data_IF_558533230085
#
_entry.id   IF_558533230085
#
_cell.length_a   1.000
_cell.length_b   1.000
_cell.length_c   1.000
_cell.angle_alpha   90.00
_cell.angle_beta   90.00
_cell.angle_gamma   90.00
#
_symmetry.space_group_name_H-M   'P 1'
#
loop_
_entity.id
_entity.type
_entity.pdbx_description
1 polymer ?
#
# COMPACT_ATOMS: atom_id res chain seq x y z
N UNK A 1 74.21 -19.40 -20.65
CA UNK A 1 73.10 -17.96 -19.99
C UNK A 1 71.57 -18.60 -20.11
N UNK A 2 70.84 -19.45 -19.69
CA UNK A 2 69.91 -19.52 -20.05
C UNK A 2 68.74 -19.03 -19.19
N UNK A 3 67.46 -17.55 -19.60
CA UNK A 3 67.19 -17.27 -19.28
C UNK A 3 65.91 -18.20 -18.68
N UNK A 4 65.30 -18.58 -17.59
CA UNK A 4 63.90 -19.34 -17.54
C UNK A 4 63.07 -18.31 -16.96
N UNK A 5 62.08 -18.13 -18.15
CA UNK A 5 61.16 -17.43 -18.00
C UNK A 5 60.02 -18.15 -17.18
N UNK A 6 60.04 -17.47 -15.75
CA UNK A 6 59.21 -17.88 -14.68
C UNK A 6 57.71 -17.79 -15.44
N UNK A 7 56.87 -19.00 -15.65
CA UNK A 7 55.49 -18.83 -16.10
C UNK A 7 54.51 -18.54 -14.47
N UNK A 8 53.68 -17.35 -14.96
CA UNK A 8 52.81 -16.85 -13.68
C UNK A 8 52.14 -17.95 -13.13
N UNK A 9 52.71 -18.08 -12.19
CA UNK A 9 51.54 -19.12 -11.22
C UNK A 9 50.05 -19.07 -11.47
N UNK A 10 49.39 -20.19 -11.91
CA UNK A 10 47.68 -20.11 -11.92
C UNK A 10 47.19 -19.72 -10.82
N UNK A 11 46.99 -19.11 -10.35
CA UNK A 11 45.69 -18.83 -9.18
C UNK A 11 44.91 -19.59 -8.98
N UNK A 12 44.98 -20.57 -7.91
CA UNK A 12 44.45 -21.30 -7.56
C UNK A 12 42.89 -21.09 -8.01
N UNK A 13 41.96 -21.89 -9.03
CA UNK A 13 40.83 -21.66 -8.90
C UNK A 13 40.39 -21.56 -7.90
N UNK A 14 39.49 -20.49 -7.53
CA UNK A 14 39.04 -20.29 -6.43
C UNK A 14 37.35 -21.07 -6.66
N UNK A 15 37.32 -22.39 -5.77
CA UNK A 15 36.06 -22.96 -6.19
C UNK A 15 35.07 -22.03 -5.90
N UNK A 16 34.62 -21.47 -7.05
CA UNK A 16 33.21 -21.01 -7.22
C UNK A 16 32.29 -21.99 -6.86
N UNK A 17 31.29 -21.78 -6.09
CA UNK A 17 30.39 -23.23 -6.41
C UNK A 17 29.54 -22.77 -7.34
N UNK A 18 29.16 -24.10 -7.83
CA UNK A 18 28.39 -24.07 -9.34
C UNK A 18 27.11 -22.98 -9.36
N UNK A 19 27.08 -22.11 -10.57
CA UNK A 19 26.13 -21.51 -10.72
C UNK A 19 24.76 -21.70 -9.90
N UNK A 20 24.44 -20.92 -9.08
CA UNK A 20 23.59 -20.98 -7.97
C UNK A 20 22.29 -20.82 -8.15
N UNK A 21 21.35 -21.68 -8.52
CA UNK A 21 20.01 -21.24 -8.73
C UNK A 21 19.51 -19.71 -7.93
N UNK A 22 18.81 -18.76 -8.50
CA UNK A 22 18.66 -18.30 -7.76
C UNK A 22 17.46 -18.45 -6.43
N UNK A 23 16.96 -18.84 -6.64
CA UNK A 23 16.35 -20.16 -5.45
C UNK A 23 16.46 -20.31 -4.20
N UNK A 24 17.96 -20.84 -5.10
CA UNK A 24 19.18 -21.03 -3.77
C UNK A 24 19.54 -19.71 -2.53
N UNK A 25 19.58 -19.00 -3.68
CA UNK A 25 20.25 -17.20 -3.19
C UNK A 25 19.00 -17.22 -1.74
N UNK A 26 17.44 -17.09 -2.41
CA UNK A 26 16.49 -16.91 -1.41
C UNK A 26 16.41 -17.92 -0.70
N UNK A 27 16.40 -18.85 -0.62
CA UNK A 27 16.71 -19.56 0.71
C UNK A 27 17.61 -19.34 1.57
N UNK A 28 19.33 -19.48 0.72
CA UNK A 28 19.80 -19.15 2.16
C UNK A 28 19.73 -17.73 2.77
N UNK A 29 19.18 -16.73 2.18
CA UNK A 29 18.89 -15.65 2.75
C UNK A 29 18.15 -15.50 3.98
N UNK A 30 17.08 -16.75 4.09
CA UNK A 30 16.05 -17.31 5.39
C UNK A 30 17.03 -17.56 6.32
N UNK A 31 17.63 -18.60 5.80
CA UNK A 31 18.12 -19.66 6.51
C UNK A 31 19.31 -18.85 7.65
N UNK A 32 20.62 -18.60 6.29
CA UNK A 32 21.71 -18.28 7.16
C UNK A 32 21.74 -16.50 5.90
N UNK A 33 21.68 -15.62 6.67
CA UNK A 33 21.24 -14.37 6.17
C UNK A 33 22.71 -13.33 5.68
N UNK A 34 23.79 -14.14 6.61
CA UNK A 34 24.95 -13.27 6.40
C UNK A 34 25.69 -13.37 4.75
N UNK A 35 25.63 -15.17 4.89
CA UNK A 35 26.04 -15.96 4.14
C UNK A 35 25.52 -15.94 2.50
N UNK A 36 23.67 -15.36 2.43
CA UNK A 36 22.80 -14.67 1.36
C UNK A 36 23.40 -13.67 0.80
N UNK A 37 23.83 -12.63 1.75
CA UNK A 37 23.99 -11.50 1.83
C UNK A 37 25.25 -11.21 1.12
N UNK A 38 26.15 -12.20 1.51
CA UNK A 38 28.08 -11.82 0.62
C UNK A 38 27.69 -12.76 -0.88
N UNK A 39 26.55 -13.64 -1.19
CA UNK A 39 26.07 -14.32 -2.28
C UNK A 39 25.69 -13.10 -2.88
N UNK A 40 24.89 -12.62 -3.02
CA UNK A 40 24.20 -11.36 -3.09
C UNK A 40 24.73 -10.12 -3.47
N UNK A 41 25.81 -10.00 -3.22
CA UNK A 41 26.54 -8.99 -3.07
C UNK A 41 27.53 -9.12 -4.34
N UNK A 42 28.16 -10.75 -4.14
CA UNK A 42 28.57 -11.08 -5.21
C UNK A 42 28.28 -11.50 -6.42
N UNK A 43 27.57 -11.52 -6.24
CA UNK A 43 26.26 -11.86 -8.09
C UNK A 43 25.97 -10.82 -8.63
N UNK A 44 26.33 -9.19 -8.13
CA UNK A 44 26.03 -7.98 -8.05
C UNK A 44 24.44 -7.66 -9.08
N UNK A 45 23.87 -8.53 -8.88
CA UNK A 45 22.41 -8.65 -10.15
C UNK A 45 21.42 -8.00 -8.94
N UNK A 46 21.70 -6.32 -8.96
CA UNK A 46 20.30 -6.19 -7.74
C UNK A 46 19.02 -5.88 -8.51
N UNK A 47 19.08 -6.12 -9.50
CA UNK A 47 17.60 -6.08 -10.52
C UNK A 47 16.69 -6.88 -9.98
N UNK A 48 17.25 -7.89 -10.20
CA UNK A 48 16.65 -9.19 -9.52
C UNK A 48 16.05 -9.16 -8.03
N UNK A 49 16.50 -8.65 -6.98
CA UNK A 49 16.09 -8.24 -6.04
C UNK A 49 15.06 -7.17 -6.19
N UNK A 50 15.17 -6.05 -6.66
CA UNK A 50 14.35 -5.18 -7.23
C UNK A 50 12.71 -5.98 -7.63
N UNK A 51 13.33 -6.47 -8.62
CA UNK A 51 12.23 -7.50 -9.30
C UNK A 51 11.43 -8.67 -8.32
N UNK A 52 12.18 -8.84 -7.35
CA UNK A 52 11.33 -9.98 -6.48
C UNK A 52 10.61 -9.11 -5.30
N UNK A 53 11.30 -8.01 -4.97
CA UNK A 53 10.28 -7.39 -4.18
C UNK A 53 9.18 -6.63 -4.62
N UNK A 54 9.18 -6.07 -5.90
CA UNK A 54 7.97 -5.34 -6.59
C UNK A 54 7.08 -7.02 -7.24
N UNK A 55 7.21 -7.94 -7.52
CA UNK A 55 6.61 -8.78 -7.33
C UNK A 55 5.64 -9.33 -5.92
N UNK A 56 6.83 -9.12 -5.09
CA UNK A 56 6.17 -9.48 -3.41
C UNK A 56 4.83 -7.86 -3.36
N UNK A 57 5.43 -7.05 -3.10
CA UNK A 57 4.73 -5.93 -3.33
C UNK A 57 3.01 -6.04 -4.06
N UNK A 58 3.36 -6.63 -5.48
CA UNK A 58 1.87 -6.07 -6.08
C UNK A 58 0.80 -7.43 -5.97
N UNK A 59 1.34 -8.56 -5.20
CA UNK A 59 0.87 -9.94 -4.83
C UNK A 59 0.28 -9.63 -3.35
N UNK A 60 1.09 -9.07 -2.81
CA UNK A 60 0.74 -8.78 -1.46
C UNK A 60 -0.37 -7.47 -1.05
N UNK A 61 0.06 -6.52 -2.08
CA UNK A 61 -1.22 -6.00 -2.20
C UNK A 61 -2.36 -6.12 -2.44
N UNK A 62 -2.49 -6.88 -3.65
CA UNK A 62 -3.66 -7.42 -4.34
C UNK A 62 -4.48 -8.32 -3.49
N UNK A 63 -3.56 -9.13 -2.80
CA UNK A 63 -4.31 -9.64 -1.73
C UNK A 63 -4.84 -9.46 -0.76
N UNK A 64 -4.43 -8.13 -0.39
CA UNK A 64 -4.76 -7.20 0.88
C UNK A 64 -6.00 -6.39 0.21
N UNK A 65 -6.02 -5.70 -0.96
CA UNK A 65 -6.77 -5.68 -1.58
C UNK A 65 -8.49 -6.28 -1.47
N UNK A 66 -7.96 -7.03 -1.76
CA UNK A 66 -9.15 -8.53 -1.82
C UNK A 66 -9.63 -8.58 -0.25
N UNK A 67 -8.58 -8.72 0.61
CA UNK A 67 -9.20 -9.47 1.69
C UNK A 67 -10.00 -8.03 2.51
N UNK A 68 -9.68 -6.86 2.21
CA UNK A 68 -10.80 -5.60 2.35
C UNK A 68 -11.82 -5.39 1.85
N UNK A 69 -12.09 -6.29 0.48
CA UNK A 69 -13.25 -6.11 -0.37
C UNK A 69 -14.57 -6.27 0.31
N UNK A 70 -14.72 -7.78 1.09
CA UNK A 70 -15.84 -7.89 2.30
C UNK A 70 -16.57 -6.86 2.86
N UNK A 71 -15.45 -6.04 3.51
CA UNK A 71 -15.73 -4.60 4.43
C UNK A 71 -16.02 -3.71 3.67
N UNK A 72 -15.18 -3.18 2.67
CA UNK A 72 -15.98 -2.21 1.67
C UNK A 72 -16.99 -1.98 1.36
N UNK A 73 -17.87 -3.73 1.06
CA UNK A 73 -18.63 -3.68 0.46
C UNK A 73 -19.79 -3.78 1.01
N UNK A 74 -19.85 -3.90 2.16
CA UNK A 74 -20.51 -3.99 3.36
C UNK A 74 -21.36 -2.99 3.51
N UNK A 75 -19.77 -2.01 3.75
CA UNK A 75 -19.90 -0.29 4.14
C UNK A 75 -20.52 0.36 3.01
N UNK A 76 -19.95 0.36 1.89
CA UNK A 76 -20.88 0.09 0.92
C UNK A 76 -22.37 0.60 0.57
N UNK A 77 -23.12 -0.63 1.04
CA UNK A 77 -24.39 -1.53 1.36
C UNK A 77 -25.14 -0.69 1.97
N UNK A 78 -24.46 -0.48 3.42
CA UNK A 78 -24.91 0.29 4.41
C UNK A 78 -25.12 1.54 4.04
N UNK A 79 -24.68 2.44 3.53
CA UNK A 79 -24.55 3.51 2.98
C UNK A 79 -25.45 3.97 1.51
N UNK A 80 -25.82 3.30 0.84
CA UNK A 80 -26.90 2.81 -0.34
C UNK A 80 -28.50 2.85 0.79
N UNK A 81 -27.89 1.86 1.52
CA UNK A 81 -29.34 1.58 2.23
C UNK A 81 -30.12 2.88 2.97
N UNK A 82 -28.68 3.48 3.94
CA UNK A 82 -29.21 4.56 4.48
C UNK A 82 -29.72 5.73 3.41
N UNK A 83 -28.88 5.96 2.14
CA UNK A 83 -29.40 6.96 1.36
C UNK A 83 -30.45 6.73 0.62
N UNK A 84 -31.14 5.48 -0.13
CA UNK A 84 -32.20 5.05 -0.31
C UNK A 84 -33.34 4.91 0.70
N UNK A 85 -33.05 5.42 2.09
CA UNK A 85 -33.91 5.36 3.30
C UNK A 85 -34.82 6.26 3.23
N UNK A 86 -33.60 7.16 3.39
CA UNK A 86 -33.80 8.82 4.05
C UNK A 86 -33.78 9.55 1.97
N UNK A 87 -33.85 9.26 1.15
CA UNK A 87 -33.15 10.27 -0.17
C UNK A 87 -34.25 9.52 -1.29
N UNK A 88 -34.97 8.51 -0.95
CA UNK A 88 -35.84 7.55 -1.85
C UNK A 88 -35.12 7.58 -2.87
N UNK A 89 -35.68 7.92 -4.53
CA UNK A 89 -35.09 7.36 -5.60
C UNK A 89 -33.89 8.77 -5.76
N UNK A 90 -32.78 8.42 -5.99
CA UNK A 90 -31.83 9.17 -6.65
C UNK A 90 -31.74 9.28 -8.20
N UNK A 91 -31.78 10.09 -8.69
CA UNK A 91 -31.54 10.43 -10.28
C UNK A 91 -30.69 11.94 -10.49
N UNK A 92 -29.02 11.82 -11.41
CA UNK A 92 -28.41 12.88 -12.34
C UNK A 92 -29.38 13.88 -12.92
N UNK A 93 -29.52 14.71 -12.72
CA UNK A 93 -30.50 15.56 -13.38
C UNK A 93 -30.11 17.37 -13.79
N UNK A 94 -29.59 17.90 -15.16
CA UNK A 94 -28.76 19.19 -15.12
C UNK A 94 -28.01 19.49 -14.08
N UNK A 95 -26.98 18.32 -13.90
CA UNK A 95 -25.93 18.62 -13.28
C UNK A 95 -25.98 18.72 -11.59
N UNK A 96 -27.03 17.97 -11.60
CA UNK A 96 -27.29 18.08 -9.91
C UNK A 96 -27.87 16.71 -9.65
N UNK A 97 -27.71 16.31 -8.25
CA UNK A 97 -28.40 15.33 -7.38
C UNK A 97 -29.96 15.56 -7.39
N UNK A 98 -30.94 14.54 -8.02
CA UNK A 98 -32.34 14.83 -7.59
C UNK A 98 -32.46 13.92 -6.34
N UNK A 99 -33.49 14.00 -5.53
CA UNK A 99 -33.72 12.92 -4.77
C UNK A 99 -35.48 13.03 -4.85
N UNK A 100 -36.30 11.87 -4.35
CA UNK A 100 -37.40 12.23 -4.53
C UNK A 100 -38.14 12.01 -2.93
N UNK A 101 -37.62 12.52 -1.88
CA UNK A 101 -37.87 12.31 -0.77
C UNK A 101 -37.84 14.00 -0.43
N UNK A 102 -38.73 14.94 0.40
CA UNK A 102 -38.36 16.39 0.47
C UNK A 102 -37.58 16.15 1.82
N UNK A 103 -36.59 16.70 2.20
CA UNK A 103 -35.88 16.89 3.19
C UNK A 103 -36.13 18.37 3.57
N UNK A 104 -36.34 18.44 4.82
CA UNK A 104 -36.27 19.61 5.59
C UNK A 104 -35.35 20.20 5.86
N UNK A 105 -34.28 18.99 7.29
CA UNK A 105 -33.46 19.43 7.90
C UNK A 105 -32.23 17.98 7.33
N UNK A 106 -31.06 18.55 7.99
CA UNK A 106 -29.72 17.69 7.44
C UNK A 106 -30.14 15.98 8.44
N UNK A 107 -29.77 15.02 7.71
CA UNK A 107 -29.75 13.88 8.18
C UNK A 107 -28.22 13.74 8.02
N UNK A 108 -28.00 12.82 9.10
CA UNK A 108 -26.42 12.24 9.40
C UNK A 108 -26.31 11.10 9.95
N UNK A 109 -25.87 10.24 9.33
CA UNK A 109 -25.87 8.54 10.08
C UNK A 109 -23.89 8.22 10.04
N UNK A 110 -23.68 7.52 11.07
CA UNK A 110 -22.52 6.90 11.71
C UNK A 110 -22.39 5.75 10.88
N UNK A 111 -21.23 5.02 10.37
CA UNK A 111 -21.05 3.80 9.94
C UNK A 111 -19.90 3.54 10.02
N UNK A 112 -19.46 2.83 11.07
CA UNK A 112 -18.18 2.26 11.76
C UNK A 112 -17.62 4.09 11.98
N UNK A 113 -16.49 4.16 11.70
CA UNK A 113 -14.92 5.58 11.14
C UNK A 113 -15.87 6.64 10.61
N UNK A 114 -16.80 6.27 9.44
CA UNK A 114 -17.20 7.19 8.49
C UNK A 114 -18.55 7.90 8.73
N UNK A 115 -18.46 9.08 8.60
CA UNK A 115 -20.35 9.96 9.13
C UNK A 115 -19.99 10.49 7.33
N UNK A 116 -21.65 10.05 7.08
CA UNK A 116 -22.65 10.40 6.00
C UNK A 116 -23.62 11.44 6.64
N UNK A 117 -23.41 12.72 6.17
CA UNK A 117 -24.45 13.77 6.23
C UNK A 117 -25.10 13.50 4.32
N UNK A 118 -26.30 14.27 4.69
CA UNK A 118 -26.67 14.67 3.46
C UNK A 118 -27.66 15.96 3.68
N UNK A 119 -27.19 17.09 3.24
CA UNK A 119 -27.88 18.48 3.16
C UNK A 119 -28.58 18.76 1.84
N UNK A 120 -29.74 18.87 2.89
CA UNK A 120 -31.28 19.29 1.29
C UNK A 120 -30.80 20.92 1.10
N UNK A 121 -30.26 21.82 1.39
CA UNK A 121 -29.51 23.23 0.95
C UNK A 121 -28.16 23.20 1.09
N UNK A 122 -27.36 23.27 0.40
CA UNK A 122 -25.72 23.61 0.01
C UNK A 122 -25.65 24.83 0.44
N UNK A 123 -25.56 24.63 2.26
CA UNK A 123 -24.73 25.67 2.48
C UNK A 123 -23.46 25.76 3.66
N UNK A 124 -22.52 27.09 2.73
CA UNK A 124 -20.90 26.96 3.56
C UNK A 124 -20.93 26.52 4.72
N UNK A 125 -22.50 27.44 5.94
CA UNK A 125 -22.16 27.65 7.38
C UNK A 125 -22.33 25.81 7.62
N UNK A 126 -23.85 24.99 6.84
CA UNK A 126 -23.95 23.88 7.43
C UNK A 126 -22.75 22.97 7.29
N UNK A 127 -22.18 23.01 6.14
CA UNK A 127 -20.58 22.51 5.88
C UNK A 127 -19.54 22.66 6.83
N UNK A 128 -19.73 23.94 7.53
CA UNK A 128 -18.34 24.34 8.47
C UNK A 128 -19.19 23.55 9.89
N UNK A 129 -20.10 23.14 10.32
CA UNK A 129 -20.58 22.84 11.11
C UNK A 129 -20.93 21.69 11.20
N UNK A 130 -20.92 20.62 10.03
CA UNK A 130 -20.98 19.59 10.02
C UNK A 130 -19.00 19.11 10.28
N UNK A 131 -18.37 20.16 9.21
CA UNK A 131 -16.97 19.69 10.07
C UNK A 131 -16.26 19.76 10.97
N UNK A 132 -17.29 20.61 12.04
CA UNK A 132 -16.53 20.90 13.65
C UNK A 132 -17.22 19.65 14.43
N UNK A 133 -18.14 18.76 13.78
CA UNK A 133 -18.47 17.38 14.60
C UNK A 133 -17.66 16.60 14.96
N UNK A 134 -17.65 15.60 15.76
CA UNK A 134 -16.35 15.47 16.48
C UNK A 134 -16.44 13.60 15.33
N UNK A 135 -16.29 13.42 14.11
CA UNK A 135 -15.75 12.23 13.58
C UNK A 135 -14.39 13.01 12.90
N UNK A 136 -13.56 11.53 12.83
CA UNK A 136 -12.68 12.05 11.84
C UNK A 136 -12.49 12.38 10.30
N UNK A 137 -13.32 11.73 9.21
CA UNK A 137 -13.55 11.63 8.30
C UNK A 137 -15.10 11.41 8.10
N UNK A 138 -15.96 12.17 6.48
CA UNK A 138 -17.11 11.81 6.75
C UNK A 138 -17.33 12.15 5.07
N UNK A 139 -18.25 11.70 4.25
CA UNK A 139 -18.96 12.35 3.18
C UNK A 139 -20.05 12.93 3.08
N UNK A 140 -20.19 14.34 2.35
CA UNK A 140 -21.27 15.37 2.29
C UNK A 140 -21.64 14.88 1.12
N UNK A 141 -23.72 14.79 1.42
CA UNK A 141 -24.20 14.55 0.01
C UNK A 141 -25.01 15.85 -0.02
N UNK A 142 -24.60 16.31 -1.29
CA UNK A 142 -25.26 17.30 -1.70
C UNK A 142 -25.96 17.84 -2.95
N UNK A 143 -27.15 18.59 -3.55
CA UNK A 143 -27.83 18.49 -4.63
C UNK A 143 -26.62 18.86 -5.61
N UNK A 144 -25.61 19.59 -5.57
CA UNK A 144 -24.48 20.06 -6.59
C UNK A 144 -23.07 18.60 -6.51
N UNK A 145 -23.29 18.01 -5.59
CA UNK A 145 -22.14 17.27 -5.27
C UNK A 145 -21.97 16.07 -4.30
N UNK A 146 -20.94 15.25 -4.00
CA UNK A 146 -20.46 14.62 -3.10
C UNK A 146 -18.98 15.05 -2.77
N UNK A 147 -19.00 15.46 -1.59
CA UNK A 147 -17.76 15.63 -0.81
C UNK A 147 -17.49 14.69 -0.09
N UNK A 148 -15.70 14.45 0.08
CA UNK A 148 -15.11 13.44 1.30
C UNK A 148 -14.59 14.44 1.80
N UNK A 149 -14.60 14.60 3.42
CA UNK A 149 -13.95 15.70 4.16
C UNK A 149 -13.21 14.47 4.76
N UNK A 150 -11.62 15.06 5.54
CA UNK A 150 -10.85 14.61 6.64
C UNK A 150 -10.21 15.60 7.63
N UNK A 151 -10.16 15.15 8.45
CA UNK A 151 -9.63 16.11 9.71
C UNK A 151 -8.50 15.49 10.48
N UNK A 152 -7.49 16.27 9.82
CA UNK A 152 -5.80 15.96 10.31
C UNK A 152 -6.18 15.85 11.57
N UNK A 153 -5.19 15.22 12.68
CA UNK A 153 -5.17 15.16 14.17
C UNK A 153 -3.94 16.17 14.44
N UNK A 154 -4.49 17.15 15.36
CA UNK A 154 -3.38 18.17 15.96
C UNK A 154 -4.13 20.33 15.49
N UNK A 155 -5.14 20.34 14.63
CA UNK A 155 -5.49 21.14 14.30
C UNK A 155 -6.98 20.91 14.27
N UNK A 156 -7.67 21.25 15.35
CA UNK A 156 -9.40 21.13 15.31
C UNK A 156 -9.66 22.32 14.22
N UNK A 157 -9.23 23.04 13.29
CA UNK A 157 -9.63 23.58 12.55
C UNK A 157 -9.02 23.86 11.14
N UNK A 158 -8.55 22.66 10.77
CA UNK A 158 -8.06 21.66 9.23
C UNK A 158 -8.96 20.96 8.73
N UNK A 159 -9.93 20.82 8.04
CA UNK A 159 -10.93 20.08 7.10
C UNK A 159 -10.59 20.20 5.87
N UNK A 160 -9.72 19.09 5.36
CA UNK A 160 -9.84 19.02 3.99
C UNK A 160 -10.98 18.30 3.43
N UNK A 161 -11.81 19.01 2.18
CA UNK A 161 -12.24 18.38 1.51
C UNK A 161 -11.86 18.16 0.12
N UNK A 162 -12.35 16.67 -0.18
CA UNK A 162 -12.34 16.26 -1.40
C UNK A 162 -13.33 16.17 -2.28
N UNK A 163 -13.25 16.20 -3.29
CA UNK A 163 -14.98 16.64 -4.05
C UNK A 163 -14.34 15.14 -4.96
N UNK A 164 -15.74 14.20 -4.58
CA UNK A 164 -15.86 12.80 -4.94
C UNK A 164 -16.64 12.83 -6.54
N UNK A 165 -17.81 13.52 -6.06
CA UNK A 165 -18.41 13.83 -7.63
C UNK A 165 -19.31 15.28 -7.36
N UNK A 166 -18.27 15.81 -8.57
CA UNK A 166 -18.64 17.27 -9.27
C UNK A 166 -19.61 17.03 -10.30
N UNK A 167 -20.11 18.80 -10.28
CA UNK A 167 -21.41 19.03 -11.57
C UNK A 167 -20.84 18.20 -12.63
N UNK A 168 -19.86 18.73 -12.89
CA UNK A 168 -19.12 17.87 -14.07
C UNK A 168 -18.90 16.40 -14.72
N UNK A 169 -19.07 15.70 -13.27
CA UNK A 169 -18.82 14.19 -13.29
C UNK A 169 -20.47 13.90 -13.17
N UNK A 170 -21.28 14.86 -12.13
CA UNK A 170 -22.38 14.31 -12.60
C UNK A 170 -23.09 14.72 -13.69
N UNK A 171 -22.95 15.58 -14.52
CA UNK A 171 -23.59 15.68 -16.17
C UNK A 171 -22.88 14.91 -17.37
N UNK A 172 -21.87 14.57 -16.84
CA UNK A 172 -21.08 12.97 -18.00
C UNK A 172 -21.81 11.59 -17.34
N UNK A 173 -22.49 11.56 -16.18
CA UNK A 173 -22.78 10.47 -15.54
C UNK A 173 -24.60 10.67 -16.39
N UNK A 174 -25.16 11.68 -16.03
CA UNK A 174 -26.56 11.88 -16.37
C UNK A 174 -27.12 11.79 -18.07
N UNK A 175 -25.91 12.05 -18.96
CA UNK A 175 -25.33 11.27 -20.21
C UNK A 175 -25.48 9.82 -20.70
N UNK A 176 -25.08 9.32 -19.54
CA UNK A 176 -24.66 7.92 -20.06
C UNK A 176 -26.04 6.74 -19.73
N UNK A 177 -26.33 6.22 -20.62
CA UNK A 177 -27.35 5.58 -20.56
C UNK A 177 -26.95 4.13 -20.20
N UNK A 178 -27.29 4.24 -18.61
CA UNK A 178 -27.52 3.03 -17.73
C UNK A 178 -28.59 2.11 -17.98
N UNK A 179 -28.28 0.67 -18.13
CA UNK A 179 -29.86 -0.37 -18.40
C UNK A 179 -30.96 0.20 -19.48
N UNK A 180 -30.47 1.58 -19.86
CA UNK A 180 -31.53 1.93 -21.28
C UNK A 180 -32.09 2.74 -20.49
N UNK A 181 -32.26 3.70 -19.32
CA UNK A 181 -33.08 4.57 -19.17
C UNK A 181 -31.93 5.78 -18.87
N UNK A 182 -32.51 7.19 -19.62
CA UNK A 182 -31.95 8.09 -19.60
C UNK A 182 -32.66 9.14 -19.00
N UNK A 183 -32.34 10.12 -17.87
CA UNK A 183 -31.81 9.71 -17.20
C UNK A 183 -31.55 8.91 -15.92
N UNK A 184 -30.10 8.33 -15.63
CA UNK A 184 -30.36 6.92 -14.76
C UNK A 184 -31.25 6.89 -13.56
N UNK A 185 -31.79 6.42 -12.59
CA UNK A 185 -32.79 6.57 -11.84
C UNK A 185 -32.03 5.53 -11.02
N UNK A 186 -31.86 5.54 -9.86
CA UNK A 186 -31.20 4.69 -8.79
C UNK A 186 -32.17 4.41 -7.76
N UNK A 187 -33.05 3.58 -7.56
CA UNK A 187 -34.30 3.43 -6.44
C UNK A 187 -33.14 2.47 -5.70
N UNK A 188 -33.57 1.67 -4.56
CA UNK A 188 -33.51 1.06 -3.38
C UNK A 188 -32.66 0.11 -3.37
N UNK A 189 -32.83 -0.88 -4.05
CA UNK A 189 -32.41 -2.45 -4.44
C UNK A 189 -30.86 -1.87 -5.86
N UNK A 190 -31.61 -0.80 -6.95
CA UNK A 190 -30.46 -0.74 -7.79
C UNK A 190 -29.35 0.28 -7.25
N UNK A 191 -29.59 1.15 -6.30
CA UNK A 191 -28.26 2.08 -5.67
C UNK A 191 -27.72 0.48 -5.08
N UNK A 192 -28.02 -0.30 -4.30
CA UNK A 192 -27.25 -1.04 -3.62
C UNK A 192 -26.05 -2.12 -4.56
N UNK A 193 -26.73 -2.68 -5.58
CA UNK A 193 -26.49 -3.07 -6.88
C UNK A 193 -25.14 -2.11 -7.29
N UNK A 194 -25.54 -0.78 -7.59
CA UNK A 194 -24.13 0.13 -7.85
C UNK A 194 -23.43 -0.27 -7.23
N UNK A 195 -23.56 -0.13 -6.09
CA UNK A 195 -22.33 0.07 -4.87
C UNK A 195 -22.06 -0.64 -4.71
N UNK A 196 -22.17 -2.19 -4.99
CA UNK A 196 -21.67 -3.25 -4.90
C UNK A 196 -20.88 -3.66 -6.24
N UNK A 197 -21.13 -2.66 -7.43
CA UNK A 197 -20.58 -3.01 -8.40
C UNK A 197 -18.99 -1.84 -8.69
N UNK A 198 -19.36 -1.13 -7.83
CA UNK A 198 -18.86 -0.09 -7.57
C UNK A 198 -16.75 -0.56 -6.12
N UNK A 199 -17.92 -1.55 -5.68
CA UNK A 199 -16.75 -1.77 -4.60
C UNK A 199 -15.84 -2.39 -5.81
N UNK A 200 -15.72 -3.66 -6.00
CA UNK A 200 -14.81 -4.28 -7.41
C UNK A 200 -14.28 -3.19 -8.28
N UNK A 201 -14.71 -2.40 -8.95
CA UNK A 201 -14.06 -1.03 -9.50
C UNK A 201 -12.99 -0.36 -8.58
N UNK A 202 -13.21 -0.36 -7.35
CA UNK A 202 -12.12 -0.05 -6.70
C UNK A 202 -11.02 -0.55 -6.58
N UNK A 203 -11.27 -2.04 -6.49
CA UNK A 203 -9.82 -3.37 -6.31
C UNK A 203 -8.74 -2.43 -6.84
N UNK A 204 -8.53 -2.09 -7.85
CA UNK A 204 -7.20 -1.71 -8.73
C UNK A 204 -6.90 -0.34 -8.22
N UNK A 205 -7.61 0.61 -7.90
CA UNK A 205 -6.95 1.81 -7.08
C UNK A 205 -6.71 1.40 -5.84
N UNK A 206 -7.17 0.43 -4.81
CA UNK A 206 -6.74 0.06 -3.73
C UNK A 206 -5.45 -0.71 -3.64
N UNK A 207 -5.42 -1.20 -4.67
CA UNK A 207 -4.52 -2.35 -5.13
C UNK A 207 -3.36 -1.26 -5.29
N UNK A 208 -3.36 -0.27 -5.78
CA UNK A 208 -2.47 0.71 -6.31
C UNK A 208 -1.93 1.26 -5.21
N UNK A 209 -3.04 2.02 -4.38
CA UNK A 209 -2.53 2.41 -3.26
C UNK A 209 -1.81 1.84 -2.19
N UNK A 210 -2.12 0.45 -1.94
CA UNK A 210 -1.01 -0.07 -0.65
C UNK A 210 0.17 -0.73 -1.80
N UNK A 211 0.08 -0.70 -2.78
CA UNK A 211 1.69 -1.11 -3.89
C UNK A 211 2.21 0.61 -3.01
N UNK A 212 1.87 1.28 -3.52
CA UNK A 212 2.68 2.56 -3.39
C UNK A 212 3.15 2.87 -2.04
N UNK A 213 2.19 2.33 -0.85
CA UNK A 213 2.78 2.51 0.38
C UNK A 213 3.85 1.72 0.69
N UNK A 214 3.60 0.30 0.14
CA UNK A 214 4.80 -0.64 0.28
C UNK A 214 5.78 -0.59 -0.47
N UNK A 215 5.70 0.23 -1.59
CA UNK A 215 7.28 0.40 -2.30
C UNK A 215 7.69 1.92 -1.79
N UNK A 216 7.41 2.92 -1.35
CA UNK A 216 7.56 3.99 -0.32
C UNK A 216 8.70 3.31 0.46
N UNK A 217 8.18 2.49 1.70
CA UNK A 217 9.03 1.57 2.64
C UNK A 217 10.27 1.04 2.12
N UNK A 218 10.19 0.47 1.04
CA UNK A 218 11.14 -0.58 0.62
C UNK A 218 11.94 0.76 0.44
N UNK A 219 11.75 1.67 -0.57
CA UNK A 219 12.65 2.74 -1.36
C UNK A 219 12.94 3.22 0.27
N UNK A 220 12.52 4.14 1.34
CA UNK A 220 12.86 4.31 2.26
C UNK A 220 13.80 3.64 2.51
N UNK A 221 14.21 2.19 3.38
CA UNK A 221 15.10 1.18 3.88
C UNK A 221 16.02 0.64 2.97
N UNK A 222 15.52 0.93 1.46
CA UNK A 222 16.66 0.48 1.06
C UNK A 222 17.92 1.35 0.82
N UNK A 223 17.45 3.34 0.38
CA UNK A 223 18.13 4.75 0.56
C UNK A 223 18.64 4.47 1.81
N UNK A 224 18.28 4.09 2.86
CA UNK A 224 18.46 4.28 4.38
C UNK A 224 20.21 3.49 4.31
N UNK A 225 19.85 2.31 3.96
CA UNK A 225 21.09 1.20 4.10
C UNK A 225 22.20 1.26 3.48
N UNK A 226 21.87 1.98 2.28
CA UNK A 226 23.18 2.20 1.34
C UNK A 226 23.50 3.30 1.51
N UNK A 227 22.83 4.23 2.19
CA UNK A 227 23.76 5.62 3.00
C UNK A 227 24.71 5.11 4.29
N UNK A 228 24.20 3.97 5.12
CA UNK A 228 24.76 4.06 6.65
C UNK A 228 26.03 2.53 5.57
N UNK A 229 25.70 1.94 4.47
CA UNK A 229 27.00 1.18 4.06
C UNK A 229 28.05 2.20 3.82
N UNK A 230 27.64 3.05 2.70
CA UNK A 230 28.66 3.85 2.35
C UNK A 230 29.42 4.97 3.72
N UNK A 231 28.59 5.43 4.82
CA UNK A 231 29.53 5.90 5.86
C UNK A 231 30.06 5.37 6.81
N UNK A 232 29.56 4.02 6.58
CA UNK A 232 30.51 2.52 7.26
C UNK A 232 31.50 2.61 6.45
N UNK A 233 32.15 3.40 5.54
CA UNK A 233 33.32 3.23 4.88
C UNK A 233 34.05 1.69 4.26
N UNK A 234 33.03 0.35 3.74
CA UNK A 234 33.51 -0.44 3.13
C UNK A 234 33.45 -0.26 2.21
N UNK A 235 34.57 -1.29 1.59
CA UNK A 235 35.12 -0.90 0.24
C UNK A 235 34.39 -1.98 -0.42
N UNK A 236 33.74 -1.31 -1.70
CA UNK A 236 32.48 -1.58 -2.69
C UNK A 236 32.31 -1.26 -3.68
N UNK A 237 31.25 -1.59 -4.53
CA UNK A 237 30.96 -0.60 -5.96
C UNK A 237 29.71 -0.48 -5.29
N UNK A 238 28.78 0.42 -6.19
CA UNK A 238 27.68 0.95 -5.72
C UNK A 238 26.73 -0.28 -6.39
N UNK A 239 26.78 -1.12 -7.22
CA UNK A 239 25.93 -2.09 -7.68
C UNK A 239 26.07 -3.05 -6.47
N UNK A 240 27.42 -3.36 -5.73
CA UNK A 240 27.22 -4.52 -5.00
C UNK A 240 26.71 -3.99 -3.77
N UNK A 241 26.50 -2.93 -3.16
CA UNK A 241 26.09 -2.56 -2.65
C UNK A 241 24.27 -2.45 -2.47
N UNK A 242 23.82 -1.91 -3.57
CA UNK A 242 22.67 -2.26 -4.45
C UNK A 242 21.85 -3.55 -4.17
N UNK A 243 22.66 -4.74 -4.40
CA UNK A 243 23.01 -6.07 -4.45
C UNK A 243 22.38 -6.50 -3.39
N UNK A 244 23.72 -6.66 -2.47
CA UNK A 244 23.46 -6.65 -0.72
C UNK A 244 22.19 -6.52 -0.38
N UNK A 245 21.66 -5.22 -0.27
CA UNK A 245 20.44 -4.30 0.27
C UNK A 245 19.37 -4.85 -0.32
N UNK A 246 19.07 -4.96 -1.55
CA UNK A 246 17.93 -5.36 -2.19
C UNK A 246 17.18 -6.69 -1.32
N UNK A 247 18.35 -7.68 -1.42
CA UNK A 247 18.10 -9.00 -1.51
C UNK A 247 17.75 -9.25 -0.09
N UNK A 248 18.89 -8.41 0.88
CA UNK A 248 18.93 -8.58 2.56
C UNK A 248 17.06 -7.79 2.81
N UNK A 249 16.32 -7.26 1.63
CA UNK A 249 14.77 -6.70 2.12
C UNK A 249 13.94 -7.95 1.62
N UNK A 250 14.59 -8.87 0.98
CA UNK A 250 12.74 -9.74 0.68
C UNK A 250 12.82 -10.42 1.66
N UNK A 251 13.09 -11.13 2.63
CA UNK A 251 12.64 -11.84 4.05
C UNK A 251 11.84 -11.35 4.79
N UNK A 252 12.76 -9.91 5.46
CA UNK A 252 11.82 -9.48 5.93
C UNK A 252 10.67 -8.35 5.41
N UNK A 253 10.58 -8.31 4.20
CA UNK A 253 9.37 -7.73 3.54
C UNK A 253 8.32 -8.88 3.23
N UNK A 254 8.65 -9.91 2.97
CA UNK A 254 8.16 -11.45 2.46
C UNK A 254 7.51 -11.48 4.36
N UNK A 255 7.62 -11.38 5.24
CA UNK A 255 6.72 -12.05 6.35
C UNK A 255 6.49 -10.74 6.54
N UNK A 256 6.83 -9.19 6.70
CA UNK A 256 5.78 -7.96 6.72
C UNK A 256 4.61 -8.18 6.46
N UNK A 257 4.95 -8.49 4.34
CA UNK A 257 3.22 -8.75 3.83
C UNK A 257 2.23 -9.83 4.44
N UNK A 258 3.47 -10.78 4.07
CA UNK A 258 2.08 -12.07 5.28
C UNK A 258 1.36 -11.80 6.38
N UNK A 259 2.22 -11.11 7.37
CA UNK A 259 1.44 -10.52 8.65
C UNK A 259 0.49 -9.44 8.48
N UNK A 260 0.88 -8.80 7.51
CA UNK A 260 -0.29 -7.68 7.17
C UNK A 260 -1.71 -8.22 6.89
N UNK A 261 -1.67 -9.23 5.58
CA UNK A 261 -2.22 -9.89 4.93
C UNK A 261 -3.16 -10.95 5.96
N UNK A 262 -2.54 -11.28 7.51
CA UNK A 262 -3.44 -12.34 8.24
C UNK A 262 -3.83 -11.35 9.78
N UNK A 263 -2.87 -10.51 9.96
CA UNK A 263 -3.24 -9.54 11.59
C UNK A 263 -2.92 -7.93 11.01
N UNK A 264 -4.05 -7.58 9.90
CA UNK A 264 -4.06 -6.66 9.93
C UNK A 264 -4.51 -5.35 10.57
N UNK A 265 -5.29 -5.82 11.97
CA UNK A 265 -5.70 -4.65 13.15
C UNK A 265 -4.77 -4.57 14.60
N UNK A 266 -3.07 -5.09 14.17
CA UNK A 266 -2.48 -4.86 15.01
C UNK A 266 -1.42 -3.64 15.20
N UNK A 267 -0.87 -3.54 14.42
CA UNK A 267 0.00 -2.32 13.78
C UNK A 267 0.14 -1.98 11.94
N UNK A 268 0.31 -1.07 11.99
CA UNK A 268 0.67 -0.72 10.58
C UNK A 268 2.42 -1.46 9.24
N UNK A 269 1.75 -1.64 8.33
CA UNK A 269 2.93 -2.69 7.85
C UNK A 269 4.41 -1.78 7.79
N UNK A 270 4.22 -0.41 7.99
CA UNK A 270 6.08 -0.33 7.90
C UNK A 270 6.62 -0.45 9.23
N UNK A 271 5.97 -0.45 10.38
CA UNK A 271 6.47 -0.56 11.83
C UNK A 271 6.39 -2.23 12.04
N UNK A 272 5.69 -2.96 11.33
CA UNK A 272 6.26 -4.75 11.40
C UNK A 272 7.46 -4.79 10.54
N UNK A 273 7.43 -4.05 8.84
CA UNK A 273 8.49 -4.94 8.38
C UNK A 273 9.79 -4.04 8.98
N UNK A 274 9.39 -2.80 9.70
CA UNK A 274 10.86 -2.31 10.40
C UNK A 274 11.43 -2.71 11.44
N UNK A 275 10.43 -3.48 12.39
CA UNK A 275 10.65 -4.18 13.38
C UNK A 275 11.14 -5.26 12.69
N UNK A 276 10.98 -6.40 11.81
CA UNK A 276 11.40 -7.23 11.47
C UNK A 276 12.79 -7.41 10.67
N UNK A 277 12.83 -6.06 10.05
CA UNK A 277 14.04 -5.65 9.69
C UNK A 277 15.38 -6.06 10.38
N UNK A 278 15.01 -4.80 11.63
CA UNK A 278 15.87 -5.07 12.27
C UNK A 278 16.18 -6.17 13.64
N UNK A 279 15.22 -7.00 14.00
CA UNK A 279 15.39 -8.34 14.15
C UNK A 279 16.54 -9.00 13.15
N UNK A 280 15.94 -8.85 11.87
CA UNK A 280 17.07 -9.66 10.51
C UNK A 280 18.23 -9.00 10.13
N UNK A 281 18.94 -7.99 10.84
CA UNK A 281 20.61 -7.74 10.47
C UNK A 281 20.54 -7.88 11.71
N UNK A 282 19.64 -7.99 13.01
CA UNK A 282 20.61 -8.27 14.48
C UNK A 282 21.13 -9.66 14.14
N UNK A 283 20.49 -11.17 13.14
CA UNK A 283 20.97 -12.15 12.98
C UNK A 283 21.74 -12.41 12.32
N UNK A 284 22.05 -11.54 11.27
CA UNK A 284 23.21 -11.18 10.58
C UNK A 284 24.69 -10.94 11.12
N UNK A 285 24.31 -10.19 12.41
CA UNK A 285 25.35 -10.05 13.03
C UNK A 285 26.15 -10.52 14.12
N UNK A 286 24.76 -11.54 14.56
CA UNK A 286 25.23 -12.25 15.46
C UNK A 286 26.23 -13.50 14.41
N UNK A 287 25.42 -13.96 13.45
CA UNK A 287 25.79 -15.04 13.05
C UNK A 287 27.89 -15.07 12.31
N UNK A 288 28.14 -13.89 12.57
CA UNK A 288 29.33 -13.30 12.01
C UNK A 288 30.64 -14.10 13.77
N UNK A 289 29.86 -13.85 14.84
CA UNK A 289 30.83 -14.17 15.83
C UNK A 289 30.50 -15.52 15.93
N UNK A 290 30.04 -16.76 15.25
CA UNK A 290 29.99 -17.97 15.34
C UNK A 290 30.43 -18.45 14.20
N UNK A 291 30.78 -17.77 13.23
CA UNK A 291 31.21 -18.16 11.92
C UNK A 291 33.08 -17.97 11.97
N UNK A 292 33.34 -17.35 12.73
CA UNK A 292 35.09 -16.90 13.00
C UNK A 292 35.73 -18.42 13.37
N UNK A 293 36.39 -18.99 12.95
CA UNK A 293 37.35 -20.17 13.28
C UNK A 293 37.99 -19.60 14.81
N UNK A 294 37.83 -20.12 16.07
CA UNK A 294 39.01 -19.90 16.65
C UNK A 294 40.48 -19.54 16.39
N UNK A 295 40.95 -18.51 16.37
CA UNK A 295 42.18 -18.37 16.07
C UNK A 295 43.34 -19.85 16.65
N UNK A 296 43.92 -20.42 16.15
CA UNK A 296 44.14 -21.65 17.17
C UNK A 296 45.22 -21.48 17.77
N UNK A 297 44.35 -21.82 19.00
CA UNK A 297 45.70 -22.05 20.23
C UNK A 297 46.59 -23.21 19.91
N UNK A 298 47.49 -22.43 19.41
CA UNK A 298 48.77 -23.25 19.43
C UNK A 298 49.86 -22.88 20.87
#
# INVERSE_FOLDING_TARGET
MSCQIEQPESRPNSGLPPVMSYWHLLITLFIHPRYGNHLARRSRKYWRGIFMLLLITIVGAGVKAMSTLPQLSSNLREIAAFLSAELGDISFVDSKIKWSNELEEPVSKRLGNLRVDVLPKDSDEQRRQLALNPGKNGVIVTADGVDFWIRYRGSEQQVQTVPLLTPKLIDALSKTSWAGESPPVFSGDGLQKYMQILSFALLPALTLSYSLSMLACIVFFVFFFVVMMFLSRQSGTLSEYLAAVTHCCIPPFLVASLYNIFLPALTGFENVFGIIFLVYLGFMFVEDKWSRPEPNRT
#
